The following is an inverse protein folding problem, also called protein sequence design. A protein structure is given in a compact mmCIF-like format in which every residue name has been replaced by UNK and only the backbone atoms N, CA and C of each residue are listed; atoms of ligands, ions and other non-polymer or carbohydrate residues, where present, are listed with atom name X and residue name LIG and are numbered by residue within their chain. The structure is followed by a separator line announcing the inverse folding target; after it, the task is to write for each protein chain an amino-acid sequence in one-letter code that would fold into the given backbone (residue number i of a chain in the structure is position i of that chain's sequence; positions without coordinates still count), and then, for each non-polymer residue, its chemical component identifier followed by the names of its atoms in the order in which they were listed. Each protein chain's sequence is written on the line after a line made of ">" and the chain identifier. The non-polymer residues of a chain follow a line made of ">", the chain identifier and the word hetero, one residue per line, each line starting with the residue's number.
data_IF_796254701882
#
_entry.id   IF_796254701882
#
_cell.length_a   1.000
_cell.length_b   1.000
_cell.length_c   1.000
_cell.angle_alpha   90.00
_cell.angle_beta   90.00
_cell.angle_gamma   90.00
#
_symmetry.space_group_name_H-M   'P 1'
#
loop_
_entity.id
_entity.type
_entity.pdbx_description
1 polymer ?
#
# COMPACT_ATOMS: atom_id res chain seq x y z
N UNK A 1 -35.24 -32.69 1.44
CA UNK A 1 -34.62 -32.10 2.27
C UNK A 1 -33.49 -31.81 2.47
N UNK A 2 -32.98 -31.02 2.50
CA UNK A 2 -31.37 -30.42 2.40
C UNK A 2 -30.46 -30.48 3.94
N UNK A 3 -29.51 -32.30 3.97
CA UNK A 3 -29.21 -32.12 4.73
C UNK A 3 -28.16 -31.04 5.66
N UNK A 4 -28.27 -30.80 6.78
CA UNK A 4 -27.74 -29.86 7.83
C UNK A 4 -25.91 -29.45 7.98
N UNK A 5 -25.71 -30.86 7.28
CA UNK A 5 -24.49 -31.03 6.59
C UNK A 5 -24.12 -30.53 5.29
N UNK A 6 -24.71 -31.18 4.55
CA UNK A 6 -24.66 -30.30 3.20
C UNK A 6 -24.03 -29.22 3.15
N UNK A 7 -25.12 -28.19 3.83
CA UNK A 7 -25.40 -26.83 3.99
C UNK A 7 -24.61 -25.84 4.46
N UNK A 8 -23.78 -26.93 5.73
CA UNK A 8 -22.50 -26.11 6.25
C UNK A 8 -21.51 -26.64 5.59
N UNK A 9 -21.33 -27.87 4.70
CA UNK A 9 -20.09 -28.14 3.81
C UNK A 9 -19.94 -26.84 2.93
N UNK A 10 -21.15 -26.54 2.40
CA UNK A 10 -21.04 -25.37 1.05
C UNK A 10 -20.68 -23.65 1.83
N UNK A 11 -21.35 -23.63 2.87
CA UNK A 11 -21.31 -22.40 3.55
C UNK A 11 -19.44 -22.46 3.83
N UNK A 12 -18.62 -23.39 4.43
CA UNK A 12 -17.38 -23.65 4.14
C UNK A 12 -16.56 -23.11 3.16
N UNK A 13 -16.96 -23.98 1.77
CA UNK A 13 -16.85 -23.83 0.78
C UNK A 13 -16.17 -21.95 0.05
N UNK A 14 -17.54 -21.47 0.03
CA UNK A 14 -17.68 -20.20 0.02
C UNK A 14 -17.10 -19.99 0.49
N UNK A 15 -16.50 -20.08 2.03
CA UNK A 15 -15.90 -19.21 3.00
C UNK A 15 -14.58 -19.37 2.31
N UNK A 16 -14.38 -20.13 2.23
CA UNK A 16 -12.66 -20.44 1.55
C UNK A 16 -12.46 -19.82 0.25
N UNK A 17 -13.32 -20.23 -1.04
CA UNK A 17 -13.30 -19.44 -1.94
C UNK A 17 -12.79 -17.68 -1.70
N UNK A 18 -14.10 -17.34 -0.84
CA UNK A 18 -14.08 -15.38 -0.53
C UNK A 18 -13.05 -14.94 0.17
N UNK A 19 -12.15 -16.18 1.08
CA UNK A 19 -11.20 -15.97 1.58
C UNK A 19 -9.97 -15.90 0.72
N UNK A 20 -9.44 -16.46 -0.40
CA UNK A 20 -8.72 -16.52 -1.18
C UNK A 20 -8.79 -15.27 -2.06
N UNK A 21 -10.02 -14.94 -2.68
CA UNK A 21 -10.30 -13.51 -3.17
C UNK A 21 -9.82 -12.05 -2.67
N UNK A 22 -10.30 -12.37 -0.76
CA UNK A 22 -10.06 -11.79 -0.20
C UNK A 22 -8.88 -11.53 0.00
N UNK A 23 -7.67 -12.17 0.04
CA UNK A 23 -6.38 -12.62 -0.23
C UNK A 23 -5.21 -12.00 -1.25
N UNK A 24 -6.04 -12.25 -2.50
CA UNK A 24 -5.68 -11.06 -3.68
C UNK A 24 -5.97 -10.32 -4.00
N UNK A 25 -6.97 -9.68 -3.41
CA UNK A 25 -7.15 -7.95 -3.45
C UNK A 25 -6.00 -7.54 -2.59
N UNK A 26 -6.24 -7.57 -1.13
CA UNK A 26 -5.15 -7.48 -0.49
C UNK A 26 -4.06 -7.26 -1.10
N UNK A 27 -3.58 -8.20 -1.65
CA UNK A 27 -1.84 -8.48 -2.67
C UNK A 27 -1.65 -7.44 -3.49
N UNK A 28 -2.83 -7.20 -4.27
CA UNK A 28 -2.89 -6.50 -5.31
C UNK A 28 -3.14 -4.83 -4.76
N UNK A 29 -3.47 -4.99 -3.86
CA UNK A 29 -3.90 -3.07 -3.10
C UNK A 29 -2.64 -3.15 -2.11
N UNK A 30 -1.82 -3.78 -1.48
CA UNK A 30 -0.86 -3.59 -0.97
C UNK A 30 0.49 -3.20 -2.04
N UNK A 31 0.95 -4.08 -3.32
CA UNK A 31 1.50 -3.83 -4.13
C UNK A 31 1.08 -2.07 -4.89
N UNK A 32 -0.01 -2.09 -4.88
CA UNK A 32 -0.48 -0.91 -5.55
C UNK A 32 -0.04 0.31 -4.19
N UNK A 33 -0.29 0.08 -3.14
CA UNK A 33 0.11 0.53 -2.37
C UNK A 33 1.42 1.58 -2.20
N UNK A 34 2.23 0.77 -2.55
CA UNK A 34 3.99 0.50 -2.45
C UNK A 34 4.36 1.15 -3.41
N UNK A 35 3.74 0.85 -4.91
CA UNK A 35 4.04 1.96 -6.37
C UNK A 35 4.18 2.91 -5.62
N UNK A 36 2.45 3.64 -5.70
CA UNK A 36 2.09 4.83 -5.11
C UNK A 36 3.01 5.56 -4.59
N UNK A 37 3.29 4.86 -3.20
CA UNK A 37 4.20 6.17 -2.24
C UNK A 37 5.26 6.31 -2.88
N UNK A 38 6.16 4.88 -3.88
CA UNK A 38 7.31 5.07 -3.97
C UNK A 38 7.40 5.78 -5.15
N UNK A 39 6.29 6.28 -5.70
CA UNK A 39 6.58 7.03 -6.95
C UNK A 39 5.85 8.32 -6.61
N UNK A 40 5.54 8.83 -5.84
CA UNK A 40 5.04 10.08 -5.12
C UNK A 40 6.23 10.62 -4.43
N UNK A 41 7.03 9.91 -3.64
CA UNK A 41 7.83 10.35 -2.79
C UNK A 41 9.29 10.80 -3.54
N UNK A 42 9.25 9.82 -4.79
CA UNK A 42 10.43 10.16 -5.81
C UNK A 42 10.31 11.60 -6.37
N UNK A 43 8.87 11.72 -6.77
CA UNK A 43 8.35 12.44 -7.85
C UNK A 43 8.66 13.92 -7.17
N UNK A 44 8.07 14.20 -5.81
CA UNK A 44 8.08 15.23 -4.95
C UNK A 44 9.89 15.31 -4.48
N UNK A 45 10.33 14.54 -4.39
CA UNK A 45 11.86 14.57 -3.89
C UNK A 45 12.75 15.31 -4.99
N UNK A 46 12.02 15.10 -6.44
CA UNK A 46 12.90 15.55 -7.51
C UNK A 46 12.88 17.17 -7.83
N UNK A 47 11.22 17.06 -7.81
CA UNK A 47 10.30 18.06 -7.43
C UNK A 47 11.53 19.23 -6.18
N UNK A 48 11.56 18.89 -5.20
CA UNK A 48 12.26 19.57 -4.12
C UNK A 48 13.98 19.78 -4.43
N UNK A 49 14.48 19.06 -5.07
CA UNK A 49 16.04 19.29 -5.35
C UNK A 49 16.43 19.51 -6.70
N UNK A 50 15.49 19.68 -7.50
CA UNK A 50 15.44 20.39 -8.98
C UNK A 50 16.58 20.27 -10.09
N UNK A 51 18.31 19.84 -8.92
CA UNK A 51 18.99 18.96 -9.90
C UNK A 51 19.92 17.95 -9.92
N UNK A 52 20.20 17.29 -11.09
CA UNK A 52 20.56 16.06 -11.39
C UNK A 52 22.02 15.88 -11.08
N UNK A 53 22.46 16.87 -10.97
CA UNK A 53 24.37 16.77 -10.14
C UNK A 53 23.96 17.16 -8.61
N UNK A 54 22.94 17.20 -8.14
CA UNK A 54 23.09 16.91 -6.17
C UNK A 54 23.18 15.80 -5.84
N UNK A 55 24.08 15.68 -5.03
CA UNK A 55 24.46 14.25 -4.12
C UNK A 55 23.68 13.23 -3.39
N UNK A 56 24.03 12.16 -3.81
CA UNK A 56 22.42 10.90 -3.56
C UNK A 56 22.15 11.40 -2.56
N UNK A 57 22.93 11.69 -1.37
CA UNK A 57 22.50 12.07 0.08
C UNK A 57 21.53 13.00 0.04
N UNK A 58 21.83 13.94 -1.15
CA UNK A 58 20.61 15.53 -0.47
C UNK A 58 19.29 14.67 -1.22
N UNK A 59 19.65 14.13 -2.30
CA UNK A 59 18.23 13.65 -3.00
C UNK A 59 17.55 12.70 -2.22
N UNK A 60 18.23 11.55 -1.49
CA UNK A 60 17.79 10.94 -0.23
C UNK A 60 17.08 11.63 0.89
N UNK A 61 17.48 12.35 1.13
CA UNK A 61 16.88 13.80 2.14
C UNK A 61 15.74 14.17 1.97
N UNK A 62 15.89 14.77 0.48
CA UNK A 62 14.41 15.32 -0.07
C UNK A 62 13.43 14.38 -0.26
N UNK A 63 13.40 13.29 -0.89
CA UNK A 63 12.80 11.87 -0.76
C UNK A 63 12.12 11.41 0.66
N UNK A 64 13.39 11.54 1.61
CA UNK A 64 12.34 10.73 2.67
C UNK A 64 11.07 12.34 3.48
N UNK A 65 11.84 13.37 3.22
CA UNK A 65 10.52 14.51 3.64
C UNK A 65 9.69 14.29 2.84
N UNK A 66 9.41 13.99 1.52
CA UNK A 66 8.36 13.38 0.47
C UNK A 66 7.77 12.81 1.35
N UNK A 67 7.80 11.94 2.25
CA UNK A 67 6.96 10.85 2.93
C UNK A 67 6.23 11.44 3.41
N UNK A 68 6.24 12.76 3.86
CA UNK A 68 5.51 13.43 4.91
C UNK A 68 4.01 13.71 4.69
N UNK A 69 4.05 13.78 3.04
CA UNK A 69 3.27 14.25 2.24
C UNK A 69 2.63 13.18 1.42
N UNK A 70 3.44 11.74 0.65
CA UNK A 70 3.54 11.29 -0.03
C UNK A 70 2.31 9.91 1.16
N UNK A 71 2.84 10.04 1.87
CA UNK A 71 2.77 8.82 2.93
C UNK A 71 1.02 8.78 3.32
N UNK A 72 1.04 10.32 4.23
CA UNK A 72 -0.69 10.31 3.97
C UNK A 72 -1.48 10.42 2.92
N UNK A 73 -1.40 10.94 2.01
CA UNK A 73 -2.07 11.26 0.82
C UNK A 73 -2.42 9.32 0.06
N UNK A 74 -1.39 8.58 0.16
CA UNK A 74 -1.69 7.36 -0.41
C UNK A 74 -1.98 6.49 0.82
N UNK A 75 -2.27 6.58 2.17
CA UNK A 75 -3.46 6.04 2.46
C UNK A 75 -4.65 6.33 2.70
N UNK A 76 -4.59 7.72 2.63
CA UNK A 76 -6.06 8.60 2.00
C UNK A 76 -6.87 8.09 1.02
N UNK A 77 -5.93 7.75 0.22
CA UNK A 77 -6.54 6.85 -0.98
C UNK A 77 -6.89 5.58 -0.87
N UNK A 78 -6.46 4.75 -0.46
CA UNK A 78 -6.71 3.61 0.63
C UNK A 78 -7.69 3.73 1.22
N UNK A 79 -7.57 4.65 1.93
CA UNK A 79 -9.07 4.62 3.13
C UNK A 79 -10.77 4.89 2.34
N UNK A 80 -10.54 5.84 1.28
CA UNK A 80 -11.59 6.04 0.02
C UNK A 80 -11.92 4.83 -0.30
N UNK A 81 -10.64 4.16 -1.21
CA UNK A 81 -11.17 2.71 -1.90
C UNK A 81 -11.64 1.52 -0.93
N UNK A 82 -11.03 1.64 0.49
CA UNK A 82 -11.62 1.33 1.43
C UNK A 82 -12.91 1.18 2.15
N UNK A 83 -13.43 2.82 1.44
CA UNK A 83 -14.64 2.70 2.36
C UNK A 83 -15.93 1.30 1.33
N UNK A 84 -15.86 1.34 -0.20
CA UNK A 84 -16.34 0.46 -0.64
C UNK A 84 -16.05 -0.68 -0.61
N UNK A 85 -17.54 -1.67 0.08
CA UNK A 85 -17.71 -2.76 0.82
C UNK A 85 -17.23 -4.19 -0.10
N UNK A 86 -17.01 -4.00 -1.47
CA UNK A 86 -16.61 -4.66 -2.19
C UNK A 86 -15.16 -4.69 -2.33
N UNK A 87 -14.06 -3.67 -2.20
CA UNK A 87 -12.63 -3.29 -2.21
C UNK A 87 -12.18 -2.94 -1.30
N UNK A 88 -13.14 -3.46 0.04
CA UNK A 88 -12.61 -2.94 1.04
C UNK A 88 -11.16 -3.45 1.45
N UNK A 89 -10.93 -4.62 1.17
CA UNK A 89 -9.72 -5.08 1.57
C UNK A 89 -8.40 -4.88 0.10
N UNK A 90 -8.93 -4.41 -0.34
CA UNK A 90 -7.87 -3.67 -1.23
C UNK A 90 -7.82 -2.83 -1.25
N UNK A 91 -8.37 -1.51 -0.62
CA UNK A 91 -8.27 -0.07 0.38
C UNK A 91 -7.47 -0.68 1.08
N UNK A 92 -7.21 -1.54 2.32
CA UNK A 92 -7.01 -1.82 3.48
C UNK A 92 -5.67 -2.43 2.72
N UNK A 93 -5.19 -2.95 2.00
CA UNK A 93 -4.05 -3.78 1.04
C UNK A 93 -2.78 -1.89 0.62
N UNK A 94 -3.88 -0.91 0.36
CA UNK A 94 -2.96 0.02 -0.34
C UNK A 94 -2.45 0.79 1.08
N UNK A 95 -3.09 0.74 2.24
CA UNK A 95 -3.03 1.47 3.41
C UNK A 95 -1.69 0.94 4.25
N UNK A 96 -1.52 -0.45 3.93
CA UNK A 96 -0.70 -1.13 4.56
C UNK A 96 0.74 -1.58 4.10
N UNK A 97 0.32 -1.15 2.45
CA UNK A 97 1.60 -1.23 1.43
C UNK A 97 2.09 0.13 1.66
N UNK A 98 1.47 1.29 1.99
CA UNK A 98 2.04 2.93 1.83
C UNK A 98 2.72 2.54 3.32
N UNK A 99 2.18 2.38 4.38
CA UNK A 99 2.92 1.89 6.12
C UNK A 99 4.59 1.56 5.41
N UNK A 100 4.16 0.38 4.75
CA UNK A 100 5.42 -0.54 4.59
C UNK A 100 6.75 0.44 3.91
N UNK A 101 6.05 0.62 2.51
CA UNK A 101 7.06 1.59 1.88
C UNK A 101 7.43 2.57 2.05
N UNK A 102 6.72 3.35 3.78
CA UNK A 102 7.49 4.19 4.25
C UNK A 102 8.27 4.16 5.20
N UNK A 103 8.15 2.66 5.67
CA UNK A 103 8.95 2.65 6.83
C UNK A 103 10.40 2.16 6.25
N UNK A 104 10.13 1.30 4.65
CA UNK A 104 11.41 0.92 3.89
C UNK A 104 12.62 1.88 3.00
N UNK A 105 11.73 3.55 2.74
CA UNK A 105 12.46 4.50 2.26
C UNK A 105 12.89 4.92 3.40
N UNK A 106 12.15 5.52 4.84
CA UNK A 106 12.63 6.08 5.82
C UNK A 106 14.23 5.29 6.74
N UNK A 107 14.07 3.74 6.58
CA UNK A 107 15.30 2.87 6.77
C UNK A 107 16.17 3.24 5.73
N UNK A 108 15.95 2.86 4.49
CA UNK A 108 16.93 2.98 3.67
C UNK A 108 17.75 4.49 3.72
N UNK A 109 16.99 5.49 4.03
CA UNK A 109 17.87 7.23 4.20
C UNK A 109 18.72 6.92 5.58
N UNK A 110 17.95 6.53 6.62
CA UNK A 110 19.01 6.17 7.79
C UNK A 110 19.95 5.54 7.71
N UNK A 111 20.14 4.30 7.09
CA UNK A 111 21.11 3.73 6.68
C UNK A 111 22.37 4.21 5.62
N UNK A 112 22.03 4.87 4.97
CA UNK A 112 22.51 5.48 3.63
C UNK A 112 23.06 7.21 4.29
N UNK A 113 22.31 8.03 5.38
CA UNK A 113 22.97 9.05 5.72
C UNK A 113 24.47 8.88 6.30
#
# INVERSE_FOLDING_TARGET
>A
MTSYKTDRARAAALAADSAVYGRRRFGAGFFLGLVIVVVLAVALGFVLVGGLSETLRVRLGATSLSLLVAAPLTCVLGFFVGMFGRVRRMGMGIVVGALVGTVVIAGLFLLLR
#
